data_IF_441363004268
#
_entry.id   IF_441363004268
#
_cell.length_a   1.000
_cell.length_b   1.000
_cell.length_c   1.000
_cell.angle_alpha   90.00
_cell.angle_beta   90.00
_cell.angle_gamma   90.00
#
_symmetry.space_group_name_H-M   'P 1'
#
loop_
_entity.id
_entity.type
_entity.pdbx_description
1 polymer ?
#
# COMPACT_ATOMS: atom_id res chain seq x y z
N UNK A 1 -2.26 1.87 -1.50
CA UNK A 1 -2.44 0.90 -0.28
C UNK A 1 -4.16 1.59 -0.69
N UNK A 2 -5.25 0.90 -0.86
CA UNK A 2 -6.43 1.38 -1.01
C UNK A 2 -7.03 2.36 -1.98
N UNK A 3 -5.96 2.06 -2.91
CA UNK A 3 -6.42 2.82 -4.46
C UNK A 3 -6.76 1.78 -5.62
N UNK A 4 -7.76 2.56 -6.27
CA UNK A 4 -8.02 1.38 -7.95
C UNK A 4 -7.10 2.04 -8.16
N UNK A 5 -6.84 0.22 -9.28
CA UNK A 5 -6.05 0.06 -10.53
C UNK A 5 -6.29 -0.51 -11.37
N UNK A 6 -6.57 0.24 -12.41
CA UNK A 6 -6.58 -0.39 -13.50
C UNK A 6 -6.22 -1.32 -14.54
N UNK A 7 -7.03 -1.85 -15.63
CA UNK A 7 -5.75 -3.27 -16.18
C UNK A 7 -4.66 -2.61 -16.85
N UNK A 8 -4.26 -1.30 -16.68
CA UNK A 8 -2.94 -1.01 -17.49
C UNK A 8 -1.58 -1.59 -16.35
N UNK A 9 -1.84 -2.36 -15.41
CA UNK A 9 -0.77 -2.53 -14.34
C UNK A 9 -0.50 -4.25 -15.00
N UNK A 10 0.68 -4.12 -15.16
CA UNK A 10 1.09 -5.56 -15.39
C UNK A 10 0.68 -7.07 -14.37
N UNK A 11 0.48 -8.00 -14.86
CA UNK A 11 0.28 -8.93 -13.74
C UNK A 11 1.39 -9.36 -12.56
N UNK A 12 2.48 -8.97 -13.40
CA UNK A 12 3.94 -9.60 -12.47
C UNK A 12 4.05 -8.24 -11.65
N UNK A 13 3.27 -6.69 -11.90
CA UNK A 13 3.18 -5.89 -11.26
C UNK A 13 4.74 -5.07 -10.63
N UNK A 14 5.54 -5.40 -10.70
CA UNK A 14 6.79 -5.06 -10.47
C UNK A 14 7.70 -5.22 -11.60
N UNK A 15 8.94 -4.62 -11.94
CA UNK A 15 9.95 -5.13 -12.86
C UNK A 15 11.56 -4.90 -12.29
N UNK A 16 12.21 -5.97 -11.92
CA UNK A 16 13.14 -5.38 -11.60
C UNK A 16 14.24 -3.92 -11.80
N UNK A 17 15.37 -3.61 -11.06
CA UNK A 17 15.91 -1.95 -11.33
C UNK A 17 17.43 -2.13 -12.26
N UNK A 18 18.11 -3.96 -11.52
CA UNK A 18 19.46 -4.27 -11.25
C UNK A 18 19.16 -5.68 -11.71
N UNK A 19 18.86 -6.48 -12.39
CA UNK A 19 18.65 -7.72 -11.96
C UNK A 19 18.27 -7.97 -10.80
N UNK A 20 19.17 -9.31 -9.87
CA UNK A 20 18.47 -9.03 -8.30
C UNK A 20 18.85 -9.00 -7.14
N UNK A 21 19.32 -7.26 -7.72
CA UNK A 21 19.95 -6.32 -5.85
C UNK A 21 18.70 -5.97 -5.90
N UNK A 22 18.69 -6.42 -4.44
CA UNK A 22 17.48 -5.98 -3.43
C UNK A 22 16.31 -6.39 -3.52
N UNK A 23 16.17 -7.46 -4.28
CA UNK A 23 14.99 -8.31 -4.25
C UNK A 23 14.34 -9.21 -3.18
N UNK A 24 15.79 -9.05 -2.51
CA UNK A 24 15.23 -9.91 -1.62
C UNK A 24 15.39 -8.97 0.17
N UNK A 25 15.26 -7.64 -0.15
CA UNK A 25 15.07 -6.42 0.92
C UNK A 25 14.65 -5.60 0.64
N UNK A 26 13.95 -5.61 0.07
CA UNK A 26 13.42 -4.39 -0.74
C UNK A 26 12.02 -4.64 0.40
N UNK A 27 10.67 -3.84 0.53
CA UNK A 27 9.66 -3.79 1.08
C UNK A 27 8.64 -3.24 -0.17
N UNK A 28 7.88 -4.07 -0.69
CA UNK A 28 6.81 -3.47 -1.55
C UNK A 28 5.62 -4.06 -1.20
N UNK A 29 4.74 -3.28 -0.54
CA UNK A 29 3.08 -3.70 0.30
C UNK A 29 2.01 -3.32 -1.08
N UNK A 30 1.12 -4.41 -0.99
CA UNK A 30 -0.18 -3.95 -1.86
C UNK A 30 -1.53 -4.35 -0.47
N UNK A 31 -2.19 -3.53 -0.53
CA UNK A 31 -3.06 -3.75 0.86
C UNK A 31 -4.33 -3.28 0.36
N UNK A 32 -5.58 -3.89 0.19
CA UNK A 32 -6.59 -3.65 -0.25
C UNK A 32 -6.96 -2.84 -1.54
N UNK A 33 -6.44 -2.68 -2.42
CA UNK A 33 -6.36 -2.17 -4.01
C UNK A 33 -7.29 -3.02 -4.39
N UNK A 34 -7.91 -2.14 -5.50
CA UNK A 34 -9.82 -2.61 -6.24
C UNK A 34 -9.08 -1.90 -7.48
N UNK A 35 -10.16 -2.62 -8.55
CA UNK A 35 -10.17 -2.12 -9.97
C UNK A 35 -9.08 -3.68 -10.80
N UNK A 36 -9.63 -4.00 -11.85
CA UNK A 36 -9.21 -4.43 -12.78
C UNK A 36 -7.34 -4.80 -13.19
N UNK A 37 -6.80 -4.07 -11.94
CA UNK A 37 -4.84 -4.21 -12.08
C UNK A 37 -4.65 -4.37 -10.78
N UNK A 38 -5.75 -5.00 -9.58
CA UNK A 38 -5.12 -5.33 -8.02
C UNK A 38 -5.53 -6.09 -8.01
N UNK A 39 -6.02 -7.74 -9.18
CA UNK A 39 -5.14 -8.52 -8.83
C UNK A 39 -3.99 -9.14 -8.62
N UNK A 40 -3.06 -9.78 -7.58
CA UNK A 40 -2.17 -10.26 -6.67
C UNK A 40 -1.53 -11.43 -7.07
N UNK A 41 -2.66 -12.40 -7.93
CA UNK A 41 -1.92 -14.00 -7.97
C UNK A 41 -1.13 -13.88 -9.04
N UNK A 42 -0.68 -13.12 -10.14
CA UNK A 42 0.26 -12.92 -11.14
C UNK A 42 1.27 -12.43 -10.75
N UNK A 43 1.46 -11.50 -9.34
CA UNK A 43 2.27 -10.95 -9.15
C UNK A 43 3.98 -11.76 -8.65
N UNK A 44 5.02 -11.00 -8.95
CA UNK A 44 6.30 -11.51 -8.53
C UNK A 44 6.39 -12.29 -7.17
N UNK A 45 7.27 -13.45 -6.98
CA UNK A 45 7.58 -13.72 -6.17
C UNK A 45 8.82 -13.50 -5.11
N UNK A 46 9.13 -12.45 -5.21
CA UNK A 46 10.17 -11.86 -4.32
C UNK A 46 10.10 -11.53 -3.22
N UNK A 47 11.12 -11.98 -2.05
CA UNK A 47 11.03 -12.39 -0.81
C UNK A 47 10.19 -10.50 -0.48
N UNK A 48 11.04 -9.77 -0.85
CA UNK A 48 10.69 -8.15 -0.80
C UNK A 48 8.81 -8.15 -0.75
N UNK A 49 8.63 -8.43 -1.78
CA UNK A 49 7.41 -8.37 -2.18
C UNK A 49 5.77 -9.06 -1.11
N UNK A 50 5.04 -8.01 -0.75
CA UNK A 50 4.04 -8.31 0.05
C UNK A 50 2.55 -8.31 -0.21
N UNK A 51 1.84 -9.04 -0.32
CA UNK A 51 0.55 -9.23 -0.08
C UNK A 51 0.32 -8.86 1.29
N UNK A 52 -0.23 -7.45 2.01
CA UNK A 52 -0.42 -7.02 3.19
C UNK A 52 -1.63 -7.58 3.19
N UNK A 53 -2.22 -8.66 4.46
CA UNK A 53 -4.04 -8.46 4.58
C UNK A 53 -3.95 -8.05 6.10
N UNK A 54 -3.04 -7.81 7.04
CA UNK A 54 -3.15 -7.22 8.13
C UNK A 54 -3.18 -5.77 8.69
N UNK A 55 -4.30 -5.45 8.90
CA UNK A 55 -4.74 -4.05 9.13
C UNK A 55 -3.80 -3.52 10.38
N UNK A 56 -3.48 -4.38 11.23
CA UNK A 56 -2.28 -3.50 11.64
C UNK A 56 -0.80 -3.32 11.61
N UNK A 57 -0.49 -4.12 10.45
CA UNK A 57 0.52 -3.96 9.33
C UNK A 57 0.16 -2.88 9.13
N UNK A 58 -0.61 -2.81 8.58
CA UNK A 58 -1.03 -1.49 7.28
C UNK A 58 -0.67 0.08 7.90
N UNK A 59 -1.13 -0.05 9.41
CA UNK A 59 -1.65 1.32 9.87
C UNK A 59 -0.03 1.65 10.37
N UNK A 60 1.08 1.10 10.24
CA UNK A 60 2.27 1.83 10.04
C UNK A 60 2.74 2.68 8.69
N UNK A 61 1.97 2.43 7.78
CA UNK A 61 2.18 3.50 6.75
C UNK A 61 1.05 4.52 6.27
N UNK A 62 0.10 4.61 7.38
CA UNK A 62 -0.67 5.94 7.67
C UNK A 62 0.19 7.07 7.80
N UNK A 63 -0.86 8.16 7.48
CA UNK A 63 -0.45 9.46 8.04
C UNK A 63 0.09 9.60 9.30
N UNK A 64 -0.84 9.46 10.26
CA UNK A 64 -0.66 9.22 11.69
C UNK A 64 0.89 8.08 12.08
N UNK A 65 1.05 7.45 11.54
CA UNK A 65 1.86 6.78 12.80
C UNK A 65 3.61 6.84 11.36
N UNK A 66 3.61 6.86 9.93
CA UNK A 66 4.41 7.51 9.03
C UNK A 66 5.37 8.50 9.48
N UNK A 67 4.70 9.54 9.49
CA UNK A 67 4.85 11.37 9.44
C UNK A 67 4.80 11.53 10.56
N UNK A 68 4.38 10.71 11.80
CA UNK A 68 3.38 11.82 13.08
C UNK A 68 2.48 13.20 12.54
N UNK A 69 1.73 12.44 11.25
CA UNK A 69 0.95 13.81 10.52
C UNK A 69 0.05 14.57 11.65
N UNK A 70 -0.14 13.78 12.72
CA UNK A 70 -1.30 14.67 13.69
C UNK A 70 -0.74 15.86 14.35
N UNK A 71 0.18 15.99 14.36
CA UNK A 71 1.39 16.91 15.43
C UNK A 71 1.34 18.10 14.61
N UNK A 72 1.39 17.99 12.93
CA UNK A 72 1.92 19.26 12.13
C UNK A 72 1.31 19.65 10.99
N UNK A 73 0.40 18.56 10.38
CA UNK A 73 -0.69 18.51 9.56
C UNK A 73 -1.89 19.83 9.41
N UNK A 74 -2.37 19.47 10.60
CA UNK A 74 -4.09 19.94 11.06
C UNK A 74 -3.15 21.62 11.55
N UNK A 75 -1.76 21.94 11.56
CA UNK A 75 -1.63 23.13 11.78
C UNK A 75 -1.84 24.54 10.65
N UNK A 76 -0.91 23.66 9.59
CA UNK A 76 -1.12 24.01 8.11
C UNK A 76 -2.70 24.43 7.15
N UNK A 77 -3.35 23.68 8.30
CA UNK A 77 -4.72 24.15 7.47
C UNK A 77 -4.85 23.43 5.94
N UNK A 78 -4.72 22.18 6.08
CA UNK A 78 -4.95 21.16 5.12
C UNK A 78 -5.65 20.13 5.60
N UNK A 79 -6.75 19.48 4.90
CA UNK A 79 -7.24 18.55 5.49
C UNK A 79 -6.92 17.20 4.62
N UNK A 80 -6.45 15.84 5.90
CA UNK A 80 -6.21 14.97 5.78
C UNK A 80 -6.57 13.45 6.21
N UNK A 81 -6.56 12.81 6.02
CA UNK A 81 -7.24 11.36 6.96
C UNK A 81 -5.59 11.00 7.31
N UNK A 82 -5.91 10.57 8.80
CA UNK A 82 -5.07 10.72 9.63
C UNK A 82 -4.65 9.15 10.13
N UNK A 83 -5.44 7.89 9.53
CA UNK A 83 -5.61 6.80 9.66
C UNK A 83 -6.03 5.91 8.73
N UNK A 84 -6.23 4.43 8.78
CA UNK A 84 -7.07 3.49 7.69
C UNK A 84 -8.54 3.98 8.38
N UNK A 85 -8.56 4.31 7.11
CA UNK A 85 -10.53 4.54 7.12
C UNK A 85 -11.24 2.88 6.52
N UNK A 86 -11.86 1.55 7.35
CA UNK A 86 -12.43 1.23 6.88
C UNK A 86 -13.45 1.34 6.46
N UNK A 87 -14.60 0.60 5.62
CA UNK A 87 -15.67 1.04 5.04
C UNK A 87 -16.62 0.40 6.18
N UNK A 88 -17.50 1.33 6.84
CA UNK A 88 -18.52 1.45 8.17
C UNK A 88 -19.30 0.24 7.09
N UNK A 89 -19.27 -0.82 8.12
CA UNK A 89 -20.09 -1.95 8.00
C UNK A 89 -21.45 -0.91 8.12
N UNK A 90 -22.35 -1.29 7.07
CA UNK A 90 -23.77 -0.63 7.27
C UNK A 90 -24.58 -2.22 7.64
N UNK A 91 -25.01 -2.17 8.45
CA UNK A 91 -26.20 -3.00 9.37
C UNK A 91 -27.03 -2.63 8.80
#
# INVERSE_FOLDING_TARGET
MKSTSNGLVDPAGRMPCNGSVGLSTLYYGEYMNSGGGADTSGRVKWLGYHVIRSTPDTKKFTVRNFLSGDSWISRIGVPFNSGLELPKLVL
#
